data_IF_528119356917
#
_entry.id   IF_528119356917
#
_cell.length_a   1.000
_cell.length_b   1.000
_cell.length_c   1.000
_cell.angle_alpha   90.00
_cell.angle_beta   90.00
_cell.angle_gamma   90.00
#
_symmetry.space_group_name_H-M   'P 1'
#
loop_
_entity.id
_entity.type
_entity.pdbx_description
1 polymer ?
#
# COMPACT_ATOMS: atom_id res chain seq x y z
N UNK A 1 -10.40 -0.77 2.17
CA UNK A 1 -9.14 -1.80 2.12
C UNK A 1 -8.86 -1.76 0.89
N UNK A 2 -7.63 -2.00 0.01
CA UNK A 2 -7.29 -2.68 -1.03
C UNK A 2 -6.96 -4.18 -0.31
N UNK A 3 -7.05 -4.54 -1.58
CA UNK A 3 -6.61 -6.01 -1.89
C UNK A 3 -6.23 -5.43 -3.06
N UNK A 4 -4.57 -6.48 -3.03
CA UNK A 4 -3.67 -6.42 -4.04
C UNK A 4 -3.77 -8.04 -5.04
N UNK A 5 -3.02 -7.76 -6.02
CA UNK A 5 -2.83 -9.20 -6.94
C UNK A 5 -2.40 -10.48 -6.15
N UNK A 6 -3.10 -11.57 -6.46
CA UNK A 6 -2.65 -12.73 -6.21
C UNK A 6 -3.17 -13.19 -4.53
N UNK A 7 -4.62 -12.01 -4.29
CA UNK A 7 -4.77 -12.48 -2.84
C UNK A 7 -5.90 -13.28 -2.73
N UNK A 8 -5.60 -14.37 -1.86
CA UNK A 8 -7.11 -15.35 -1.94
C UNK A 8 -6.00 -16.75 -2.92
N UNK A 9 -4.82 -16.57 -3.65
CA UNK A 9 -4.44 -18.13 -4.18
C UNK A 9 -4.25 -18.94 -3.49
N UNK A 10 -4.54 -19.05 -1.72
CA UNK A 10 -3.92 -20.10 -1.01
C UNK A 10 -4.97 -19.92 -0.02
N UNK A 11 -5.10 -21.03 0.59
CA UNK A 11 -5.81 -21.15 1.65
C UNK A 11 -4.73 -21.18 2.66
N UNK A 12 -5.27 -21.29 4.02
CA UNK A 12 -4.73 -21.14 5.07
C UNK A 12 -3.81 -22.12 5.18
N UNK A 13 -3.69 -23.15 4.77
CA UNK A 13 -3.18 -24.31 4.65
C UNK A 13 -1.96 -24.12 3.58
N UNK A 14 -1.78 -23.13 2.99
CA UNK A 14 -0.79 -23.04 1.29
C UNK A 14 -1.30 -24.05 0.13
N UNK A 15 -2.33 -24.35 0.24
CA UNK A 15 -2.56 -25.53 -0.54
C UNK A 15 -3.64 -24.51 -2.04
N UNK A 16 -3.85 -25.08 -2.81
CA UNK A 16 -4.60 -24.05 -3.72
C UNK A 16 -5.88 -23.86 -3.66
N UNK A 17 -6.52 -23.11 -3.56
CA UNK A 17 -7.96 -23.65 -3.56
C UNK A 17 -8.84 -23.95 -4.49
N UNK A 18 -9.81 -24.61 -4.25
CA UNK A 18 -10.82 -24.98 -5.07
C UNK A 18 -11.87 -23.84 -6.35
N UNK A 19 -11.64 -22.70 -5.69
CA UNK A 19 -12.43 -21.34 -6.18
C UNK A 19 -10.77 -20.58 -6.49
N UNK A 20 -11.11 -20.05 -7.92
CA UNK A 20 -10.45 -18.80 -8.45
C UNK A 20 -10.27 -17.86 -7.61
N UNK A 21 -9.10 -16.50 -7.54
CA UNK A 21 -8.64 -15.88 -7.05
C UNK A 21 -9.56 -14.53 -7.29
N UNK A 22 -10.36 -13.88 -6.41
CA UNK A 22 -9.62 -13.97 -4.91
C UNK A 22 -10.41 -14.83 -3.37
N UNK A 23 -10.89 -15.90 -4.37
CA UNK A 23 -11.16 -17.16 -3.17
C UNK A 23 -12.62 -16.05 -2.92
N UNK A 24 -12.79 -16.39 -1.20
CA UNK A 24 -13.51 -15.57 -0.61
C UNK A 24 -14.00 -14.12 -0.66
N UNK A 25 -12.98 -13.41 -0.84
CA UNK A 25 -12.66 -12.22 -1.40
C UNK A 25 -14.14 -11.61 -1.94
N UNK A 26 -14.43 -12.62 -3.35
CA UNK A 26 -15.20 -12.84 -4.36
C UNK A 26 -16.52 -11.92 -4.09
N UNK A 27 -16.76 -12.39 -2.81
CA UNK A 27 -17.97 -11.41 -2.44
C UNK A 27 -18.21 -10.32 -2.03
N UNK A 28 -16.92 -9.77 -1.28
CA UNK A 28 -16.51 -8.45 -1.02
C UNK A 28 -16.67 -7.37 -2.19
N UNK A 29 -16.21 -7.70 -3.25
CA UNK A 29 -15.92 -6.70 -4.40
C UNK A 29 -16.93 -7.25 -5.41
N UNK A 30 -17.58 -7.97 -5.73
CA UNK A 30 -18.12 -8.76 -7.25
C UNK A 30 -17.16 -9.02 -7.97
N UNK A 31 -15.90 -9.11 -7.96
CA UNK A 31 -14.68 -9.63 -9.38
C UNK A 31 -13.97 -10.90 -8.67
N UNK A 32 -14.09 -11.41 -10.28
CA UNK A 32 -13.72 -12.79 -10.17
C UNK A 32 -11.95 -13.11 -10.99
N UNK A 33 -10.72 -13.69 -10.56
CA UNK A 33 -10.00 -13.55 -11.92
C UNK A 33 -9.58 -14.64 -12.21
N UNK A 34 -10.21 -14.57 -13.66
CA UNK A 34 -10.05 -15.85 -14.78
C UNK A 34 -8.56 -15.91 -15.37
N UNK A 35 -7.91 -15.10 -15.58
CA UNK A 35 -6.66 -15.89 -15.94
C UNK A 35 -5.53 -14.67 -15.40
N UNK A 36 -4.15 -15.34 -15.53
CA UNK A 36 -2.85 -14.29 -14.76
C UNK A 36 -1.96 -14.46 -15.98
N UNK A 37 -1.34 -13.23 -16.01
CA UNK A 37 -0.33 -13.10 -16.90
C UNK A 37 0.89 -13.11 -16.14
N UNK A 38 2.30 -13.60 -16.58
CA UNK A 38 3.98 -13.16 -16.15
C UNK A 38 4.15 -12.25 -17.00
N UNK A 39 4.29 -11.25 -17.01
CA UNK A 39 4.89 -10.43 -18.17
C UNK A 39 6.03 -10.48 -17.68
N UNK A 40 6.87 -10.08 -19.34
CA UNK A 40 8.50 -10.25 -19.39
C UNK A 40 8.77 -8.62 -19.18
N UNK A 41 10.15 -8.56 -18.60
CA UNK A 41 10.68 -7.07 -18.36
C UNK A 41 10.55 -6.42 -20.21
N UNK A 42 10.19 -4.89 -20.43
CA UNK A 42 9.74 -4.80 -21.66
C UNK A 42 8.71 -5.13 -22.61
N UNK A 43 7.77 -5.92 -22.23
CA UNK A 43 6.87 -6.21 -22.79
C UNK A 43 5.36 -5.96 -22.08
N UNK A 44 5.53 -5.62 -20.79
CA UNK A 44 4.25 -4.94 -19.56
C UNK A 44 4.13 -4.05 -20.34
N UNK A 45 2.63 -3.14 -20.01
CA UNK A 45 2.36 -1.80 -20.79
C UNK A 45 2.23 -1.25 -19.21
N UNK A 46 2.82 -0.14 -19.06
CA UNK A 46 2.76 0.52 -17.81
C UNK A 46 1.55 1.38 -17.66
N UNK A 47 1.26 1.04 -16.57
CA UNK A 47 2.31 1.04 -15.42
C UNK A 47 2.45 -0.39 -14.69
N UNK A 48 1.83 -1.47 -15.54
CA UNK A 48 2.00 -3.29 -14.64
C UNK A 48 3.17 -3.31 -14.89
N UNK A 49 3.80 -4.20 -14.26
CA UNK A 49 5.63 -4.82 -14.07
C UNK A 49 5.35 -6.20 -14.92
N UNK A 50 4.97 -7.09 -13.99
CA UNK A 50 5.38 -8.57 -14.04
C UNK A 50 4.30 -9.60 -13.69
N UNK A 51 3.35 -8.63 -13.59
CA UNK A 51 1.80 -9.37 -13.10
C UNK A 51 0.76 -8.75 -13.39
N UNK A 52 -0.12 -9.56 -14.47
CA UNK A 52 -1.24 -8.65 -14.57
C UNK A 52 -2.54 -10.49 -14.45
N UNK A 53 -3.54 -9.47 -13.45
CA UNK A 53 -4.96 -10.59 -13.44
C UNK A 53 -6.02 -10.40 -14.66
N UNK A 54 -6.66 -10.95 -14.86
CA UNK A 54 -7.65 -10.84 -16.20
C UNK A 54 -8.72 -10.88 -14.81
N UNK A 55 -9.79 -10.41 -15.03
CA UNK A 55 -10.64 -9.77 -13.76
C UNK A 55 -12.08 -10.07 -14.81
N UNK A 56 -13.15 -10.99 -14.46
CA UNK A 56 -14.65 -11.01 -14.63
C UNK A 56 -15.06 -10.33 -13.42
N UNK A 57 -16.41 -9.26 -14.15
CA UNK A 57 -16.58 -8.60 -13.51
C UNK A 57 -17.92 -7.64 -14.00
N UNK A 58 -19.31 -7.18 -13.59
CA UNK A 58 -20.15 -6.31 -13.35
C UNK A 58 -19.78 -4.63 -13.23
N UNK A 59 -18.32 -4.99 -12.44
CA UNK A 59 -18.20 -3.18 -12.06
C UNK A 59 -17.84 -2.70 -13.20
N UNK A 60 -17.65 -1.50 -13.76
CA UNK A 60 -16.54 -0.69 -14.17
C UNK A 60 -15.24 -0.68 -13.62
N UNK A 61 -13.67 -0.64 -14.04
CA UNK A 61 -12.78 -0.40 -13.40
C UNK A 61 -12.62 0.91 -13.17
N UNK A 62 -12.57 1.90 -11.99
CA UNK A 62 -11.34 2.95 -11.73
C UNK A 62 -10.57 3.81 -12.70
N UNK A 63 -9.92 2.36 -12.85
CA UNK A 63 -8.37 2.88 -13.94
C UNK A 63 -8.55 1.53 -14.92
N UNK A 64 -7.59 1.80 -16.42
CA UNK A 64 -7.37 0.80 -17.02
C UNK A 64 -6.06 0.71 -17.83
N UNK A 65 -5.03 -0.06 -18.06
CA UNK A 65 -3.96 -0.15 -18.30
C UNK A 65 -4.24 0.99 -20.52
N UNK A 66 -3.28 1.24 -20.87
CA UNK A 66 -3.23 1.98 -22.09
C UNK A 66 -3.77 1.06 -23.31
N UNK A 67 -3.69 -0.23 -23.18
CA UNK A 67 -4.54 -1.37 -23.67
C UNK A 67 -6.34 -1.73 -23.64
N UNK A 68 -6.39 -1.09 -22.44
CA UNK A 68 -8.05 -1.04 -22.36
C UNK A 68 -7.94 -2.50 -21.27
N UNK A 69 -7.31 -2.78 -20.42
CA UNK A 69 -7.35 -3.89 -19.46
C UNK A 69 -7.97 -2.89 -18.25
N UNK A 70 -8.50 -3.64 -17.39
CA UNK A 70 -9.02 -3.35 -16.13
C UNK A 70 -7.73 -3.53 -15.13
N UNK A 71 -7.41 -1.95 -14.36
CA UNK A 71 -6.50 -2.30 -13.22
C UNK A 71 -7.05 -1.90 -11.85
N UNK A 72 -8.10 -1.28 -11.80
CA UNK A 72 -8.02 -0.65 -10.30
C UNK A 72 -9.62 -0.58 -10.54
N UNK A 73 -10.47 -1.26 -9.45
CA UNK A 73 -11.52 -1.43 -9.59
C UNK A 73 -12.10 -1.51 -7.69
N UNK A 74 -13.32 -0.68 -7.77
CA UNK A 74 -14.04 -0.08 -6.46
C UNK A 74 -15.19 -0.64 -6.35
N UNK A 75 -15.27 -1.66 -5.40
CA UNK A 75 -16.94 -1.70 -4.65
C UNK A 75 -17.21 -1.07 -2.81
N UNK A 76 -17.71 -0.12 -3.04
CA UNK A 76 -17.34 0.62 -2.09
C UNK A 76 -16.17 1.40 -0.78
N UNK A 77 -16.07 0.97 -0.22
CA UNK A 77 -14.56 0.94 0.53
C UNK A 77 -13.40 0.13 0.11
N UNK A 78 -13.89 -1.06 -0.74
CA UNK A 78 -12.72 -2.14 -1.49
C UNK A 78 -12.33 -1.56 -2.47
N UNK A 79 -11.24 -1.67 -2.55
CA UNK A 79 -10.29 -1.67 -4.07
C UNK A 79 -9.92 -2.68 -4.22
N UNK A 80 -9.16 -3.59 -5.89
CA UNK A 80 -9.02 -4.17 -6.09
C UNK A 80 -7.91 -3.86 -6.94
N UNK A 81 -6.61 -3.71 -6.69
CA UNK A 81 -5.61 -3.56 -8.04
C UNK A 81 -4.96 -5.03 -8.42
N UNK A 82 -5.14 -4.94 -9.70
CA UNK A 82 -5.32 -6.23 -10.60
C UNK A 82 -3.73 -6.70 -11.04
N UNK A 83 -2.97 -5.70 -10.95
CA UNK A 83 -1.31 -5.98 -11.36
C UNK A 83 -0.42 -5.30 -10.43
N UNK A 84 1.14 -6.25 -10.41
CA UNK A 84 1.62 -5.46 -9.91
C UNK A 84 2.64 -4.04 -10.36
N UNK A 85 2.62 -2.92 -9.65
CA UNK A 85 2.53 -1.59 -10.53
C UNK A 85 4.12 -1.07 -9.90
N UNK A 86 4.20 -0.13 -10.93
CA UNK A 86 5.53 0.75 -10.73
C UNK A 86 4.90 1.40 -8.83
N UNK A 87 6.18 1.74 -8.64
CA UNK A 87 6.22 2.71 -7.37
C UNK A 87 5.22 3.83 -7.32
N UNK A 88 5.34 4.61 -8.49
CA UNK A 88 4.95 5.99 -8.71
C UNK A 88 3.23 5.67 -8.13
N UNK A 89 2.54 4.79 -9.36
CA UNK A 89 1.29 4.22 -9.23
C UNK A 89 0.70 3.78 -7.94
N UNK A 90 1.14 2.99 -7.13
CA UNK A 90 0.90 2.32 -5.90
C UNK A 90 1.08 3.20 -4.98
N UNK A 91 2.28 4.32 -5.12
CA UNK A 91 1.73 5.23 -4.36
C UNK A 91 0.38 6.46 -4.26
N UNK A 92 0.12 6.58 -5.59
CA UNK A 92 -0.93 7.16 -6.08
C UNK A 92 -2.64 6.08 -5.42
N UNK A 93 -2.48 5.14 -5.82
CA UNK A 93 -3.37 4.39 -5.35
C UNK A 93 -3.55 4.00 -3.86
N UNK A 94 -2.76 4.42 -3.33
CA UNK A 94 -2.74 3.71 -1.93
C UNK A 94 -2.90 5.24 -1.22
N UNK A 95 -2.42 6.57 -1.68
CA UNK A 95 -2.82 7.89 -1.02
C UNK A 95 -4.96 7.84 -1.51
N UNK A 96 -4.89 7.64 -2.33
CA UNK A 96 -6.43 7.27 -2.93
C UNK A 96 -7.70 6.96 -1.97
N UNK A 97 -6.90 5.87 -1.60
CA UNK A 97 -7.36 4.67 -0.57
C UNK A 97 -7.40 5.25 0.68
N UNK A 98 -6.37 6.03 1.26
CA UNK A 98 -6.06 6.66 2.54
C UNK A 98 -6.83 7.94 2.53
N UNK A 99 -6.93 8.58 1.73
CA UNK A 99 -8.07 9.70 1.35
C UNK A 99 -9.62 9.56 1.67
N UNK A 100 -9.84 8.32 0.82
CA UNK A 100 -11.28 8.23 1.30
C UNK A 100 -11.10 7.48 2.87
N UNK A 101 -10.33 7.09 3.27
CA UNK A 101 -10.69 5.84 4.43
C UNK A 101 -10.49 7.64 5.41
N UNK A 102 -10.17 8.71 5.32
CA UNK A 102 -9.65 9.86 6.17
C UNK A 102 -8.49 9.43 7.07
N UNK A 103 -7.78 8.37 6.71
CA UNK A 103 -6.03 8.38 6.96
C UNK A 103 -5.23 9.34 6.69
N UNK A 104 -4.77 9.78 8.25
CA UNK A 104 -3.70 11.46 7.28
C UNK A 104 -2.72 10.59 7.13
N UNK A 105 -2.06 11.01 5.99
CA UNK A 105 -0.63 10.54 5.56
C UNK A 105 0.10 11.42 5.56
N UNK A 106 1.41 11.47 5.73
CA UNK A 106 2.33 12.57 5.44
C UNK A 106 3.53 12.31 4.91
N UNK A 107 4.12 12.12 3.62
CA UNK A 107 5.30 12.05 3.21
C UNK A 107 6.63 12.37 4.02
N UNK A 108 7.46 11.31 4.15
CA UNK A 108 8.82 10.93 4.73
C UNK A 108 9.93 11.13 3.82
N UNK A 109 10.97 11.56 4.18
CA UNK A 109 12.09 11.64 3.37
C UNK A 109 12.60 10.68 3.36
N UNK A 110 13.35 9.80 1.50
CA UNK A 110 13.62 8.54 1.27
C UNK A 110 14.38 8.29 2.39
N UNK A 111 14.06 6.83 3.16
CA UNK A 111 15.18 6.36 4.10
C UNK A 111 14.36 6.17 5.39
N UNK A 112 13.69 7.23 5.56
CA UNK A 112 12.94 7.23 6.72
C UNK A 112 11.95 6.71 6.96
N UNK A 113 11.55 5.69 8.21
CA UNK A 113 10.43 5.58 8.10
C UNK A 113 9.89 5.69 10.28
N UNK A 114 8.83 5.44 10.08
CA UNK A 114 8.52 5.62 11.37
C UNK A 114 7.55 4.65 11.62
N UNK A 115 7.52 4.65 12.98
CA UNK A 115 6.55 3.28 13.91
C UNK A 115 5.57 3.68 14.92
N UNK A 116 4.56 3.50 14.94
CA UNK A 116 3.73 4.06 16.69
C UNK A 116 3.91 2.61 17.22
N UNK A 117 4.14 2.39 18.71
CA UNK A 117 3.20 1.58 19.22
C UNK A 117 3.26 1.82 21.03
N UNK A 118 2.20 1.78 21.73
CA UNK A 118 2.14 2.26 23.34
C UNK A 118 2.23 3.36 23.38
N UNK A 119 2.26 4.30 22.37
CA UNK A 119 1.80 5.73 22.62
C UNK A 119 3.25 6.46 22.51
N UNK A 120 4.18 5.55 21.86
CA UNK A 120 5.72 6.28 21.50
C UNK A 120 6.35 6.05 19.77
N UNK A 121 6.84 7.03 19.51
CA UNK A 121 6.80 7.05 18.42
C UNK A 121 8.32 6.53 18.08
N UNK A 122 8.61 5.69 17.10
CA UNK A 122 9.79 5.58 16.65
C UNK A 122 10.34 6.06 15.39
N UNK A 123 11.29 6.67 14.92
CA UNK A 123 12.06 7.28 13.40
C UNK A 123 13.23 6.27 13.37
N UNK A 124 13.48 5.83 12.61
CA UNK A 124 14.35 5.07 11.79
C UNK A 124 14.85 5.68 10.28
N UNK A 125 16.11 5.77 10.52
CA UNK A 125 17.10 6.29 8.91
C UNK A 125 17.63 5.13 8.45
N UNK A 126 17.28 4.24 7.51
CA UNK A 126 17.55 2.78 6.80
C UNK A 126 18.46 3.94 5.23
N UNK A 127 18.58 5.08 5.27
CA UNK A 127 19.57 6.07 4.12
C UNK A 127 20.68 5.41 4.58
N UNK A 128 21.78 5.82 3.77
CA UNK A 128 23.43 5.86 4.36
C UNK A 128 23.82 7.08 4.70
N UNK A 129 22.81 8.56 4.47
CA UNK A 129 23.12 9.56 5.10
C UNK A 129 22.47 9.99 6.11
N UNK A 130 22.59 11.02 6.76
CA UNK A 130 21.86 11.67 7.74
C UNK A 130 20.98 11.91 7.07
N UNK A 131 19.67 11.93 8.00
CA UNK A 131 18.23 12.37 7.58
C UNK A 131 17.97 12.68 8.87
N UNK A 132 16.78 14.61 8.64
CA UNK A 132 16.39 15.57 9.24
C UNK A 132 14.56 14.79 9.22
N UNK A 133 14.07 14.93 10.50
CA UNK A 133 12.54 14.33 10.43
C UNK A 133 11.96 15.72 10.09
N UNK A 134 10.83 16.02 9.06
CA UNK A 134 10.03 16.71 9.20
C UNK A 134 9.78 17.94 10.09
N UNK A 135 9.31 18.74 9.54
CA UNK A 135 8.83 19.88 10.59
C UNK A 135 7.90 19.37 11.31
N UNK A 136 7.26 20.00 12.52
CA UNK A 136 6.40 18.81 13.36
C UNK A 136 6.37 17.62 14.18
N UNK A 137 7.55 16.96 13.56
CA UNK A 137 7.66 15.75 14.08
C UNK A 137 8.73 15.74 15.22
N UNK A 138 8.64 14.93 15.89
CA UNK A 138 9.99 14.63 17.10
C UNK A 138 9.82 15.46 18.14
N UNK A 139 8.91 15.64 19.24
CA UNK A 139 9.30 16.36 20.66
C UNK A 139 9.69 16.10 21.74
N UNK A 140 10.39 16.02 22.72
CA UNK A 140 10.62 15.67 24.39
C UNK A 140 11.27 14.38 23.77
N UNK A 141 12.60 14.02 23.06
CA UNK A 141 12.92 13.09 22.77
C UNK A 141 13.49 11.83 24.00
N UNK A 142 13.27 10.78 23.88
CA UNK A 142 13.62 10.24 24.82
C UNK A 142 14.68 9.35 24.14
N UNK A 143 14.76 9.15 23.04
CA UNK A 143 16.14 8.64 22.73
C UNK A 143 16.49 9.66 20.95
N UNK A 144 17.92 9.61 20.89
CA UNK A 144 18.03 10.68 19.38
C UNK A 144 17.36 11.79 19.46
N UNK A 145 17.58 12.71 18.68
CA UNK A 145 17.51 13.74 18.15
C UNK A 145 16.62 14.18 16.78
N UNK A 146 16.07 15.08 16.43
CA UNK A 146 15.50 15.55 14.71
C UNK A 146 16.61 15.19 13.71
N UNK A 147 17.95 15.33 13.82
CA UNK A 147 19.10 14.43 13.26
C UNK A 147 19.21 13.13 13.35
N UNK A 148 18.98 12.40 12.71
CA UNK A 148 19.26 10.65 12.33
C UNK A 148 20.54 10.62 11.38
N UNK A 149 21.30 9.87 11.81
CA UNK A 149 22.88 9.56 11.73
C UNK A 149 22.44 8.12 10.94
N UNK A 150 23.28 7.59 9.79
CA UNK A 150 22.88 6.62 8.81
C UNK A 150 22.02 5.24 10.37
N UNK A 151 21.44 4.58 9.46
CA UNK A 151 20.87 3.59 10.92
C UNK A 151 20.67 3.91 12.15
N UNK A 152 20.89 5.56 12.76
CA UNK A 152 20.22 6.36 13.59
C UNK A 152 18.71 5.82 13.87
N UNK A 153 18.01 6.06 15.14
CA UNK A 153 17.11 5.83 15.82
C UNK A 153 16.68 7.16 16.68
N UNK A 154 14.95 7.48 16.45
CA UNK A 154 15.03 8.40 17.60
C UNK A 154 13.46 7.85 18.28
N UNK A 155 13.60 8.05 19.23
CA UNK A 155 12.23 7.92 19.69
C UNK A 155 11.55 9.53 20.65
N UNK A 156 9.91 9.52 20.62
CA UNK A 156 9.73 10.38 21.61
C UNK A 156 8.19 10.24 21.76
N UNK A 157 7.38 10.69 22.85
CA UNK A 157 6.43 10.43 23.02
C UNK A 157 5.49 10.80 22.06
N UNK A 158 4.12 10.19 21.58
CA UNK A 158 3.11 10.56 20.58
C UNK A 158 2.39 11.56 21.71
N UNK A 159 2.36 12.68 20.83
CA UNK A 159 1.40 13.82 21.74
C UNK A 159 -0.16 13.50 21.66
N UNK A 160 -1.04 13.44 22.60
CA UNK A 160 -1.95 13.00 23.10
C UNK A 160 -3.05 13.86 22.14
N UNK A 161 -3.80 13.06 21.10
CA UNK A 161 -4.50 13.89 20.27
C UNK A 161 -5.83 14.38 20.95
N UNK A 162 -5.65 15.47 20.80
CA UNK A 162 -6.73 16.69 21.87
C UNK A 162 -7.89 15.68 20.67
N UNK A 163 -8.82 15.03 21.31
CA UNK A 163 -9.94 14.48 20.66
C UNK A 163 -10.93 16.21 20.54
N UNK A 164 -10.83 16.64 18.87
CA UNK A 164 -11.93 17.83 18.85
C UNK A 164 -13.47 17.28 19.34
N UNK A 165 -14.21 17.59 20.60
CA UNK A 165 -15.35 17.05 20.49
C UNK A 165 -16.38 17.96 19.46
#
# INVERSE_FOLDING_TARGET
VLIGPRSGSKTRHFAIPDTLPPGDLQKLIGLKVTRVESLRPGVAAPPALDWLEHCETAIAPDATLADGHGLLWRAGRIRYLAATVDRETLVRVLDTAAGDAQIPTRPLPEGLRLRRHQGLVFAFNHAAETRRLPEGLGRDFILGTEELPPAGVAVWREAERREVQ
#
